data_IF_618528842284
#
_entry.id   IF_618528842284
#
_cell.length_a   1.000
_cell.length_b   1.000
_cell.length_c   1.000
_cell.angle_alpha   90.00
_cell.angle_beta   90.00
_cell.angle_gamma   90.00
#
_symmetry.space_group_name_H-M   'P 1'
#
loop_
_entity.id
_entity.type
_entity.pdbx_description
1 polymer ?
#
# COMPACT_ATOMS: atom_id res chain seq x y z
N UNK A 1 80.23 -43.39 -2.37
CA UNK A 1 79.56 -42.61 -2.83
C UNK A 1 79.16 -40.95 -2.12
N UNK A 2 79.75 -40.25 -2.09
CA UNK A 2 79.88 -39.18 -1.68
C UNK A 2 79.38 -37.99 -2.39
N UNK A 3 77.99 -37.45 -2.23
CA UNK A 3 77.38 -36.58 -2.93
C UNK A 3 77.44 -34.96 -2.78
N UNK A 4 78.24 -34.28 -3.36
CA UNK A 4 78.46 -32.94 -4.17
C UNK A 4 77.34 -32.22 -3.92
N UNK A 5 76.94 -31.45 -2.57
CA UNK A 5 75.89 -30.68 -2.51
C UNK A 5 76.35 -29.60 -3.07
N UNK A 6 75.88 -28.88 -3.91
CA UNK A 6 76.37 -27.56 -4.38
C UNK A 6 75.85 -26.48 -3.95
N UNK A 7 76.19 -25.59 -2.94
CA UNK A 7 75.73 -24.52 -2.26
C UNK A 7 75.15 -23.45 -3.41
N UNK A 8 74.05 -23.06 -3.00
CA UNK A 8 73.93 -21.99 -3.86
C UNK A 8 74.21 -20.59 -3.84
N UNK A 9 75.08 -19.84 -5.08
CA UNK A 9 75.33 -19.18 -4.85
C UNK A 9 74.47 -17.87 -3.89
N UNK A 10 75.19 -16.98 -2.88
CA UNK A 10 75.08 -16.39 -2.25
C UNK A 10 73.91 -15.17 -3.17
N UNK A 11 74.47 -14.76 -4.15
CA UNK A 11 73.23 -13.85 -4.91
C UNK A 11 71.97 -14.37 -5.23
N UNK A 12 71.50 -15.64 -5.48
CA UNK A 12 70.70 -16.11 -5.97
C UNK A 12 69.65 -16.00 -4.78
N UNK A 13 70.23 -16.70 -3.37
CA UNK A 13 69.61 -16.65 -1.95
C UNK A 13 68.62 -15.05 -2.23
N UNK A 14 69.78 -14.06 -2.07
CA UNK A 14 69.19 -12.57 -2.34
C UNK A 14 67.84 -12.42 -3.14
N UNK A 15 68.24 -12.70 -4.57
CA UNK A 15 67.49 -12.42 -5.30
C UNK A 15 66.14 -13.26 -5.03
N UNK A 16 65.87 -14.69 -4.52
CA UNK A 16 65.05 -15.24 -4.05
C UNK A 16 64.11 -14.87 -2.87
N UNK A 17 65.09 -14.09 -1.77
CA UNK A 17 64.07 -13.61 -0.81
C UNK A 17 63.23 -12.09 -1.70
N UNK A 18 64.20 -11.31 -2.27
CA UNK A 18 63.80 -9.90 -2.58
C UNK A 18 62.73 -10.05 -3.44
N UNK A 19 62.27 -11.33 -4.36
CA UNK A 19 61.23 -12.30 -5.27
C UNK A 19 59.98 -12.57 -4.26
N UNK A 20 60.53 -13.23 -2.60
CA UNK A 20 59.51 -13.54 -2.01
C UNK A 20 58.72 -12.12 -1.26
N UNK A 21 59.80 -11.12 -0.92
CA UNK A 21 59.25 -10.15 -0.46
C UNK A 21 58.13 -9.14 -1.20
N UNK A 22 58.66 -8.98 -2.54
CA UNK A 22 57.73 -8.66 -4.08
C UNK A 22 56.26 -9.25 -3.48
N UNK A 23 56.12 -10.85 -3.33
CA UNK A 23 55.44 -11.65 -3.78
C UNK A 23 54.63 -10.84 -2.65
N UNK A 24 54.94 -11.69 -1.03
CA UNK A 24 54.43 -10.77 0.28
C UNK A 24 53.89 -9.62 0.03
N UNK A 25 54.71 -8.21 -0.53
CA UNK A 25 53.79 -7.32 -0.89
C UNK A 25 53.02 -6.71 -1.70
N UNK A 26 53.14 -7.92 -2.53
CA UNK A 26 51.98 -7.53 -3.50
C UNK A 26 50.72 -8.49 -3.05
N UNK A 27 50.87 -9.81 -1.96
CA UNK A 27 49.41 -9.86 -1.63
C UNK A 27 49.09 -9.23 -0.44
N UNK A 28 50.19 -8.57 0.79
CA UNK A 28 49.34 -7.11 1.01
C UNK A 28 48.92 -6.87 0.88
N UNK A 29 49.55 -5.52 -0.58
CA UNK A 29 48.80 -4.72 -1.25
C UNK A 29 47.35 -5.40 -1.63
N UNK A 30 47.20 -5.92 -2.29
CA UNK A 30 45.80 -6.56 -3.10
C UNK A 30 44.87 -6.99 -2.06
N UNK A 31 45.02 -7.40 -0.53
CA UNK A 31 44.57 -7.72 0.18
C UNK A 31 43.68 -6.33 0.76
N UNK A 32 44.49 -5.28 0.97
CA UNK A 32 44.27 -3.62 1.31
C UNK A 32 43.07 -3.55 0.36
N UNK A 33 43.30 -3.88 -1.23
CA UNK A 33 42.56 -3.01 -1.52
C UNK A 33 41.03 -3.52 -1.91
N UNK A 34 40.38 -4.58 -1.56
CA UNK A 34 39.47 -5.41 -1.37
C UNK A 34 38.44 -4.95 -0.23
N UNK A 35 39.38 -4.50 0.89
CA UNK A 35 38.98 -4.16 2.24
C UNK A 35 38.21 -2.39 1.73
N UNK A 36 38.77 -1.47 0.85
CA UNK A 36 38.25 -0.49 0.37
C UNK A 36 37.53 -0.09 -0.33
N UNK A 37 37.08 -1.32 -1.23
CA UNK A 37 35.73 -1.64 -2.21
C UNK A 37 34.61 -1.71 -1.17
N UNK A 38 34.85 -2.69 -0.18
CA UNK A 38 33.92 -3.38 0.58
C UNK A 38 33.42 -1.86 1.67
N UNK A 39 34.20 -0.98 1.90
CA UNK A 39 33.48 0.57 2.68
C UNK A 39 32.91 0.91 1.71
N UNK A 40 33.23 1.48 0.66
CA UNK A 40 33.12 2.52 -0.47
C UNK A 40 31.06 1.62 -0.67
N UNK A 41 31.05 0.04 -0.76
CA UNK A 41 29.91 -0.25 -0.88
C UNK A 41 28.53 0.13 0.00
N UNK A 42 29.34 0.15 1.61
CA UNK A 42 28.83 0.32 2.68
C UNK A 42 28.35 1.48 2.83
N UNK A 43 29.50 2.69 2.44
CA UNK A 43 28.96 4.08 2.92
C UNK A 43 27.98 4.43 1.79
N UNK A 44 27.49 4.08 0.70
CA UNK A 44 26.62 4.53 0.16
C UNK A 44 25.14 3.64 -0.21
N UNK A 45 24.96 2.75 0.76
CA UNK A 45 24.11 1.73 1.63
C UNK A 45 23.37 2.50 2.69
N UNK A 46 22.92 3.87 3.07
CA UNK A 46 22.61 4.18 4.48
C UNK A 46 21.51 3.28 4.98
N UNK A 47 21.98 1.85 5.83
CA UNK A 47 20.94 1.75 6.44
C UNK A 47 20.95 2.54 8.10
N UNK A 48 19.35 2.57 7.92
CA UNK A 48 19.30 4.03 8.97
C UNK A 48 19.38 3.41 10.42
N UNK A 49 20.67 3.55 10.71
CA UNK A 49 20.89 3.38 12.31
C UNK A 49 20.32 3.98 13.48
N UNK A 50 18.78 4.62 13.24
CA UNK A 50 17.92 5.01 13.81
C UNK A 50 17.04 3.66 13.68
N UNK A 51 16.25 3.28 15.30
CA UNK A 51 15.24 2.59 14.59
C UNK A 51 13.93 3.32 13.82
N UNK A 52 13.26 2.71 13.15
CA UNK A 52 12.25 3.75 12.93
C UNK A 52 11.33 4.28 14.06
N UNK A 53 11.04 5.57 13.73
CA UNK A 53 10.37 6.49 15.01
C UNK A 53 9.84 5.87 15.40
N UNK A 54 9.16 5.99 16.56
CA UNK A 54 8.57 4.76 17.37
C UNK A 54 7.31 5.30 16.52
N UNK A 55 6.66 4.41 15.72
CA UNK A 55 5.46 4.25 15.38
C UNK A 55 4.25 4.91 16.65
N UNK A 56 4.26 5.96 17.24
CA UNK A 56 2.87 6.77 16.96
C UNK A 56 2.08 5.83 15.63
N UNK A 57 1.54 4.93 16.14
CA UNK A 57 0.61 4.05 15.46
C UNK A 57 -0.56 5.18 15.04
N UNK A 58 -0.18 6.35 13.66
CA UNK A 58 -0.17 7.35 13.83
C UNK A 58 -1.79 7.10 13.56
N UNK A 59 -2.75 7.47 14.63
CA UNK A 59 -3.78 7.18 15.02
C UNK A 59 -4.29 7.04 13.73
N UNK A 60 -4.67 5.59 13.37
CA UNK A 60 -4.83 5.41 11.69
C UNK A 60 -6.48 5.70 11.38
N UNK A 61 -6.53 6.85 10.67
CA UNK A 61 -8.08 7.22 10.08
C UNK A 61 -8.76 6.25 10.44
N UNK A 62 -9.94 6.30 11.13
CA UNK A 62 -10.68 5.20 11.27
C UNK A 62 -11.40 5.07 9.40
N UNK A 63 -11.43 3.73 9.11
CA UNK A 63 -12.07 3.43 8.24
C UNK A 63 -12.67 1.94 7.89
N UNK A 64 -14.04 2.25 7.54
CA UNK A 64 -14.55 0.77 7.57
C UNK A 64 -15.18 0.80 5.78
N UNK A 65 -14.69 -0.24 5.86
CA UNK A 65 -15.47 -1.21 4.25
C UNK A 65 -15.98 -2.65 4.49
N UNK A 66 -16.49 -2.96 3.52
CA UNK A 66 -16.73 -4.47 3.17
C UNK A 66 -15.82 -5.19 3.60
N UNK A 67 -15.98 -6.32 4.99
CA UNK A 67 -15.41 -7.24 5.00
C UNK A 67 -15.15 -6.53 7.13
N UNK A 68 -15.35 -4.85 7.06
CA UNK A 68 -15.11 -4.36 8.79
C UNK A 68 -15.70 -5.48 9.65
N UNK A 69 -15.62 -5.53 10.72
CA UNK A 69 -16.31 -6.12 12.00
C UNK A 69 -15.91 -5.35 13.18
N UNK A 70 -17.27 -4.99 14.12
CA UNK A 70 -16.80 -4.58 15.36
C UNK A 70 -17.96 -3.95 15.58
N UNK A 71 -17.72 -3.00 17.06
CA UNK A 71 -18.43 -2.58 17.73
C UNK A 71 -18.98 -0.55 17.10
N UNK A 72 -17.25 -0.67 16.13
CA UNK A 72 -17.76 1.17 15.54
C UNK A 72 -18.14 0.78 14.23
N UNK A 73 -18.68 -0.22 13.45
CA UNK A 73 -19.41 -1.12 12.45
C UNK A 73 -20.88 -0.44 13.26
N UNK A 74 -21.39 -1.39 14.22
CA UNK A 74 -22.45 -1.40 15.16
C UNK A 74 -22.80 0.30 15.17
N UNK A 75 -21.71 0.93 15.74
CA UNK A 75 -22.13 2.45 15.66
C UNK A 75 -22.36 3.26 14.20
N UNK A 76 -21.68 2.68 13.35
CA UNK A 76 -22.26 3.22 11.76
C UNK A 76 -23.86 3.12 11.59
N UNK A 77 -23.94 1.80 11.76
CA UNK A 77 -24.77 0.96 10.95
C UNK A 77 -26.39 1.34 12.08
N UNK A 78 -26.49 2.46 13.19
CA UNK A 78 -27.14 2.37 13.94
C UNK A 78 -27.03 3.88 13.93
N UNK A 79 -26.29 4.60 13.50
CA UNK A 79 -26.17 5.99 12.73
C UNK A 79 -27.28 6.36 11.34
N UNK A 80 -26.29 5.45 10.80
CA UNK A 80 -26.89 5.34 9.15
C UNK A 80 -28.51 4.77 9.20
N UNK A 81 -29.42 4.01 9.94
CA UNK A 81 -30.24 4.08 10.41
C UNK A 81 -31.38 4.43 11.29
N UNK A 82 -30.80 5.33 11.91
CA UNK A 82 -31.48 6.74 12.44
C UNK A 82 -31.83 7.74 11.40
N UNK A 83 -30.82 7.63 10.64
CA UNK A 83 -30.45 9.05 9.49
C UNK A 83 -31.87 8.26 8.34
N UNK A 84 -32.12 7.18 8.30
CA UNK A 84 -33.53 5.99 7.21
C UNK A 84 -32.13 5.98 6.42
N UNK A 85 -30.94 5.63 6.02
CA UNK A 85 -30.43 5.08 4.83
C UNK A 85 -30.35 3.20 5.33
N UNK A 86 -30.20 3.40 6.00
CA UNK A 86 -29.54 1.06 6.74
C UNK A 86 -31.26 0.90 7.44
N UNK A 87 -31.55 -0.19 6.67
CA UNK A 87 -32.77 -0.60 7.40
C UNK A 87 -32.51 -2.19 7.84
N UNK A 88 -31.90 -3.07 7.85
CA UNK A 88 -31.23 -4.40 8.28
C UNK A 88 -31.02 -4.05 9.66
N UNK A 89 -30.65 -5.25 10.12
CA UNK A 89 -30.03 -5.37 11.72
C UNK A 89 -28.60 -4.85 11.57
N UNK A 90 -28.77 -4.21 13.11
CA UNK A 90 -27.42 -3.56 13.11
C UNK A 90 -26.27 -4.57 14.32
N UNK A 91 -25.91 -5.92 13.10
CA UNK A 91 -25.12 -6.77 13.28
C UNK A 91 -23.58 -6.80 13.57
N UNK A 92 -22.82 -5.04 13.56
CA UNK A 92 -21.43 -5.15 13.45
C UNK A 92 -20.84 -5.58 12.04
N UNK A 93 -21.38 -5.87 11.16
CA UNK A 93 -20.61 -6.70 9.82
C UNK A 93 -20.76 -5.53 8.73
N UNK A 94 -20.05 -5.44 7.85
CA UNK A 94 -20.08 -4.27 6.93
C UNK A 94 -19.96 -5.44 5.77
N UNK A 95 -21.00 -5.60 5.11
CA UNK A 95 -21.54 -6.30 3.87
C UNK A 95 -22.38 -4.98 2.91
N UNK A 96 -23.15 -5.83 2.14
CA UNK A 96 -23.45 -4.74 0.81
C UNK A 96 -24.09 -4.30 1.49
N UNK A 97 -25.29 -4.42 2.33
CA UNK A 97 -26.26 -3.70 2.73
C UNK A 97 -25.92 -1.80 3.44
N UNK A 98 -24.65 -2.38 4.18
CA UNK A 98 -23.80 -1.23 5.13
C UNK A 98 -23.31 -0.29 3.48
N UNK A 99 -22.46 -0.96 3.18
CA UNK A 99 -22.22 -0.26 1.74
C UNK A 99 -23.34 0.94 0.98
N UNK A 100 -23.99 0.09 0.81
CA UNK A 100 -25.60 0.57 -0.26
C UNK A 100 -25.78 1.85 0.70
N UNK A 101 -25.88 2.13 1.96
CA UNK A 101 -26.65 2.91 3.07
C UNK A 101 -25.41 4.08 3.18
N UNK A 102 -23.90 3.91 3.09
CA UNK A 102 -22.93 4.82 3.20
C UNK A 102 -23.09 5.14 1.65
N UNK A 103 -22.74 4.31 0.39
CA UNK A 103 -23.44 5.58 -1.03
C UNK A 103 -24.40 6.20 -0.78
N UNK A 104 -25.54 5.47 -0.28
CA UNK A 104 -26.38 7.07 -0.30
C UNK A 104 -26.44 8.63 0.40
N UNK A 105 -25.72 7.92 1.48
CA UNK A 105 -25.28 9.07 2.64
C UNK A 105 -24.45 9.84 1.98
N UNK A 106 -23.15 9.31 1.63
CA UNK A 106 -22.07 9.84 0.77
C UNK A 106 -22.82 10.70 -0.59
N UNK A 107 -23.56 10.00 -1.54
CA UNK A 107 -24.43 10.96 -2.55
C UNK A 107 -25.14 12.20 -2.01
N UNK A 108 -25.50 11.48 -1.07
CA UNK A 108 -26.81 13.17 -0.40
C UNK A 108 -25.99 13.99 0.10
N UNK A 109 -24.40 13.99 0.39
CA UNK A 109 -23.88 15.06 1.12
C UNK A 109 -23.03 15.37 -0.10
N UNK A 110 -22.90 15.22 -1.00
CA UNK A 110 -21.81 15.90 -1.80
C UNK A 110 -20.67 14.70 -1.65
N UNK A 111 -20.68 14.18 -1.15
CA UNK A 111 -19.25 12.92 -0.77
C UNK A 111 -19.15 11.93 -2.43
N UNK A 112 -17.88 11.67 -2.75
CA UNK A 112 -17.73 10.33 -3.20
C UNK A 112 -18.43 9.13 -2.47
N UNK A 113 -19.07 8.81 -3.70
CA UNK A 113 -20.07 7.75 -2.95
C UNK A 113 -19.63 6.62 -3.59
N UNK A 114 -18.67 5.63 -3.08
CA UNK A 114 -17.70 4.96 -2.66
C UNK A 114 -17.70 3.51 -2.14
N UNK A 115 -18.66 3.97 -1.08
CA UNK A 115 -18.75 3.05 0.19
C UNK A 115 -18.67 2.94 0.75
N UNK A 116 -17.25 3.67 1.31
CA UNK A 116 -16.22 3.47 2.60
C UNK A 116 -16.17 4.57 3.39
N UNK A 117 -16.66 4.26 4.67
CA UNK A 117 -17.17 4.83 6.01
C UNK A 117 -15.44 5.41 6.17
N UNK A 118 -14.85 6.34 5.27
CA UNK A 118 -13.51 7.19 5.91
C UNK A 118 -14.19 8.21 6.75
N UNK A 119 -12.84 9.29 7.16
CA UNK A 119 -12.78 9.94 7.61
C UNK A 119 -13.83 11.42 7.80
N UNK A 120 -13.85 11.37 6.06
CA UNK A 120 -15.14 12.80 6.01
C UNK A 120 -16.43 12.05 5.94
N UNK A 121 -16.27 10.86 5.22
CA UNK A 121 -17.77 10.30 5.88
C UNK A 121 -18.26 10.05 7.43
N UNK A 122 -17.42 9.83 8.20
CA UNK A 122 -17.11 10.14 9.55
C UNK A 122 -17.86 11.16 10.58
N UNK A 123 -16.95 11.74 10.08
CA UNK A 123 -17.28 13.25 10.39
C UNK A 123 -18.34 13.79 9.91
N UNK A 124 -19.09 13.25 8.93
CA UNK A 124 -20.40 14.05 8.16
C UNK A 124 -21.09 13.57 8.67
N UNK A 125 -21.29 12.36 9.38
CA UNK A 125 -22.06 10.99 9.77
C UNK A 125 -22.75 11.79 11.37
N UNK A 126 -21.21 12.42 11.91
CA UNK A 126 -21.45 12.60 13.15
C UNK A 126 -21.92 14.49 13.50
N UNK A 127 -21.98 14.78 12.12
CA UNK A 127 -22.54 16.53 12.03
C UNK A 127 -23.76 17.08 12.57
N UNK A 128 -24.21 17.90 12.81
CA UNK A 128 -25.89 18.50 13.00
C UNK A 128 -26.23 18.12 11.56
N UNK A 129 -25.22 18.16 10.55
CA UNK A 129 -25.82 18.75 9.23
C UNK A 129 -26.25 17.64 8.31
N UNK A 130 -26.45 15.95 9.02
CA UNK A 130 -26.42 15.29 8.45
C UNK A 130 -27.57 15.14 8.31
N UNK A 131 -28.02 15.02 7.43
CA UNK A 131 -29.64 15.09 6.99
C UNK A 131 -30.16 13.63 6.53
N UNK A 132 -31.55 13.37 7.01
CA UNK A 132 -32.18 12.11 6.69
C UNK A 132 -32.50 11.75 5.32
N UNK A 133 -31.89 10.65 5.01
CA UNK A 133 -32.16 9.98 3.60
C UNK A 133 -33.27 10.69 2.88
N UNK A 134 -33.27 11.58 1.72
CA UNK A 134 -34.05 11.70 1.10
C UNK A 134 -33.41 10.84 -0.05
N UNK A 135 -34.77 10.05 -0.33
CA UNK A 135 -34.75 9.29 -1.77
C UNK A 135 -34.63 10.70 -2.93
N UNK A 136 -33.04 10.23 -3.60
CA UNK A 136 -33.70 10.72 -5.04
C UNK A 136 -35.00 11.13 -5.49
N UNK A 137 -35.27 12.01 -5.98
CA UNK A 137 -36.18 12.64 -6.58
C UNK A 137 -36.02 11.97 -7.95
N UNK A 138 -36.94 10.58 -8.04
CA UNK A 138 -37.00 9.63 -9.06
C UNK A 138 -36.80 10.50 -10.17
N UNK A 139 -35.94 10.51 -11.08
CA UNK A 139 -36.30 11.25 -12.39
C UNK A 139 -37.11 11.48 -12.39
N UNK A 140 -37.97 12.33 -12.75
CA UNK A 140 -39.17 12.65 -13.68
C UNK A 140 -39.31 11.76 -15.06
N UNK A 141 -40.18 10.61 -14.97
CA UNK A 141 -39.92 9.97 -16.83
C UNK A 141 -40.56 11.23 -17.46
N UNK A 142 -39.03 12.69 -17.74
CA UNK A 142 -38.56 12.75 -18.76
C UNK A 142 -39.14 12.38 -19.68
N UNK A 143 -40.55 12.30 -20.28
CA UNK A 143 -41.34 11.65 -21.77
C UNK A 143 -40.07 10.64 -22.43
N UNK A 144 -40.08 9.62 -22.14
CA UNK A 144 -39.65 8.82 -23.49
C UNK A 144 -40.20 9.50 -25.16
N UNK A 145 -39.64 10.18 -25.95
CA UNK A 145 -39.58 10.60 -26.69
C UNK A 145 -40.84 9.41 -27.37
N UNK A 146 -42.16 9.72 -27.61
CA UNK A 146 -42.68 8.27 -28.21
C UNK A 146 -42.30 8.68 -29.43
N UNK A 147 -41.74 7.39 -29.95
CA UNK A 147 -41.40 7.16 -31.05
C UNK A 147 -42.46 6.84 -31.85
N UNK A 148 -43.10 7.82 -32.76
CA UNK A 148 -43.87 7.38 -33.54
C UNK A 148 -43.88 6.24 -34.04
N UNK A 149 -45.02 5.75 -33.82
CA UNK A 149 -45.92 4.25 -34.54
C UNK A 149 -46.24 4.33 -35.71
N UNK A 150 -44.86 4.46 -36.66
CA UNK A 150 -44.66 4.53 -37.88
C UNK A 150 -44.32 2.91 -38.42
N UNK A 151 -45.35 2.17 -38.46
CA UNK A 151 -45.90 1.19 -39.70
C UNK A 151 -44.83 -0.03 -39.44
N UNK A 152 -44.67 -0.79 -39.22
CA UNK A 152 -44.40 -2.19 -39.95
C UNK A 152 -45.95 -2.84 -40.78
N UNK A 153 -45.79 -2.41 -42.15
CA UNK A 153 -46.05 -2.82 -43.37
C UNK A 153 -45.81 -4.09 -43.93
N UNK A 154 -46.66 -5.08 -43.33
CA UNK A 154 -46.31 -6.01 -43.59
C UNK A 154 -46.82 -6.63 -44.68
N UNK A 155 -46.09 -7.36 -45.90
CA UNK A 155 -46.87 -7.52 -47.49
C UNK A 155 -47.25 -9.27 -46.59
N UNK A 156 -48.51 -9.13 -47.05
CA UNK A 156 -49.43 -10.59 -47.20
C UNK A 156 -48.52 -11.76 -48.25
N UNK A 157 -48.32 -12.51 -48.14
CA UNK A 157 -47.70 -13.83 -48.47
C UNK A 157 -48.42 -14.01 -50.07
#
# INVERSE_FOLDING_TARGET
>A
MAQRQARPRRGLVILALLALALLIAFFLIRARQLDQAYQKLAATTPVPTQAPPDLDFRQLAPLYRVGSVGPEVMELQRRLRDLGYYTAEVDGKYYEGTQAAVKAFQAQHGLEADGIAGELTLNQLASPDAQHYQPPAQPTQTEIPSQPADSYVTPAP
#
